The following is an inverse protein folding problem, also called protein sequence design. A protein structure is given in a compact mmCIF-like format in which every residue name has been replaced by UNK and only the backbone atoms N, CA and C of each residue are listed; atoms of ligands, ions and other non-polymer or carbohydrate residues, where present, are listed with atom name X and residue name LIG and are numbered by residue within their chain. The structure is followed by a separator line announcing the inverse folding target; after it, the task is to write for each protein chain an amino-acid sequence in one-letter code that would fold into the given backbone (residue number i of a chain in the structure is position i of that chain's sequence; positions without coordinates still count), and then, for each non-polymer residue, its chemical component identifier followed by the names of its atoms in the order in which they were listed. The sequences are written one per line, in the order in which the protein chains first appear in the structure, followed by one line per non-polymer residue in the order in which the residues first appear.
data_IF_920811819269
#
_entry.id   IF_920811819269
#
_cell.length_a   1.000
_cell.length_b   1.000
_cell.length_c   1.000
_cell.angle_alpha   90.00
_cell.angle_beta   90.00
_cell.angle_gamma   90.00
#
_symmetry.space_group_name_H-M   'P 1'
#
loop_
_entity.id
_entity.type
_entity.pdbx_description
1 polymer ?
#
# COMPACT_ATOMS: atom_id res chain seq x y z
N UNK A 1 -45.40 25.30 43.56
CA UNK A 1 -44.93 24.65 43.82
C UNK A 1 -44.87 23.75 42.34
N UNK A 2 -45.64 23.58 41.12
CA UNK A 2 -45.96 23.15 40.63
C UNK A 2 -44.81 22.80 39.08
N UNK A 3 -44.43 24.56 39.17
CA UNK A 3 -43.59 24.94 38.08
C UNK A 3 -41.90 24.73 38.33
N UNK A 4 -41.16 24.11 39.68
CA UNK A 4 -40.28 24.39 40.30
C UNK A 4 -40.04 22.66 39.95
N UNK A 5 -41.25 21.60 40.17
CA UNK A 5 -40.84 20.54 39.49
C UNK A 5 -40.51 20.24 37.90
N UNK A 6 -41.27 20.91 37.16
CA UNK A 6 -41.22 20.36 35.94
C UNK A 6 -40.03 21.46 35.75
N UNK A 7 -39.12 22.21 35.49
CA UNK A 7 -38.31 22.81 35.47
C UNK A 7 -36.99 22.17 35.82
N UNK A 8 -37.15 21.22 37.36
CA UNK A 8 -36.39 20.08 37.17
C UNK A 8 -35.90 19.00 36.75
N UNK A 9 -37.33 18.65 36.19
CA UNK A 9 -37.61 17.15 35.67
C UNK A 9 -36.98 17.35 34.12
N UNK A 10 -36.69 18.96 33.65
CA UNK A 10 -36.73 19.31 32.45
C UNK A 10 -35.38 19.13 32.30
N UNK A 11 -34.55 19.99 33.50
CA UNK A 11 -32.97 20.08 33.30
C UNK A 11 -32.40 18.27 33.77
N UNK A 12 -33.06 17.61 34.42
CA UNK A 12 -32.67 16.07 34.44
C UNK A 12 -33.04 15.56 33.30
N UNK A 13 -33.96 15.97 32.44
CA UNK A 13 -34.17 15.37 30.79
C UNK A 13 -32.68 15.60 29.80
N UNK A 14 -32.40 16.83 30.21
CA UNK A 14 -31.05 17.10 29.32
C UNK A 14 -30.28 17.01 29.59
N UNK A 15 -29.93 16.80 31.15
CA UNK A 15 -28.76 16.11 31.46
C UNK A 15 -28.40 14.89 31.10
N UNK A 16 -29.99 14.03 30.93
CA UNK A 16 -29.97 12.61 30.82
C UNK A 16 -29.49 11.96 28.91
N UNK A 17 -29.97 13.00 28.15
CA UNK A 17 -30.25 13.48 27.18
C UNK A 17 -28.76 13.43 26.51
N UNK A 18 -27.62 14.28 27.41
CA UNK A 18 -26.45 14.70 26.69
C UNK A 18 -25.68 13.26 27.33
N UNK A 19 -26.11 12.64 28.33
CA UNK A 19 -24.75 11.37 28.59
C UNK A 19 -25.40 10.18 27.72
N UNK A 20 -26.72 10.17 27.07
CA UNK A 20 -27.20 9.30 26.69
C UNK A 20 -26.88 9.67 25.00
N UNK A 21 -26.05 10.58 24.98
CA UNK A 21 -25.26 10.84 23.41
C UNK A 21 -24.33 9.69 23.58
N UNK A 22 -24.45 8.62 23.26
CA UNK A 22 -23.47 7.16 22.66
C UNK A 22 -23.44 7.61 21.12
N UNK A 23 -21.59 8.09 21.02
CA UNK A 23 -21.34 8.04 19.96
C UNK A 23 -21.85 6.95 19.31
N UNK A 24 -23.13 6.50 18.74
CA UNK A 24 -22.69 5.37 17.42
C UNK A 24 -21.64 5.70 16.50
N UNK A 25 -20.68 5.32 16.57
CA UNK A 25 -19.58 5.01 15.91
C UNK A 25 -20.04 4.00 15.16
N UNK A 26 -20.65 4.59 14.33
CA UNK A 26 -20.80 3.44 12.82
C UNK A 26 -19.56 2.61 12.50
N UNK A 27 -18.91 1.94 12.72
CA UNK A 27 -17.36 1.39 12.19
C UNK A 27 -18.09 1.06 10.91
N UNK A 28 -17.84 2.11 10.12
CA UNK A 28 -17.69 1.51 8.52
C UNK A 28 -17.17 0.23 8.16
N UNK A 29 -17.75 -0.78 8.97
CA UNK A 29 -17.15 -2.65 8.56
C UNK A 29 -17.35 -2.71 7.57
N UNK A 30 -18.36 -2.20 6.58
CA UNK A 30 -18.27 -2.21 5.31
C UNK A 30 -17.33 -1.40 3.71
N UNK A 31 -16.56 -0.36 4.29
CA UNK A 31 -15.89 0.60 3.63
C UNK A 31 -14.03 0.40 4.24
N UNK A 32 -13.75 0.25 5.09
CA UNK A 32 -12.67 -0.11 5.44
C UNK A 32 -11.73 -1.51 5.48
N UNK A 33 -13.05 -2.90 5.28
CA UNK A 33 -12.74 -4.08 4.69
C UNK A 33 -12.93 -4.29 3.68
N UNK A 34 -13.65 -3.64 2.69
CA UNK A 34 -13.47 -3.44 1.19
C UNK A 34 -12.50 -2.45 0.78
N UNK A 35 -11.71 -1.20 1.72
CA UNK A 35 -10.86 -0.62 0.94
C UNK A 35 -9.45 -1.42 1.66
N UNK A 36 -9.30 -2.41 2.82
CA UNK A 36 -8.34 -3.15 3.02
C UNK A 36 -8.04 -4.67 1.80
N UNK A 37 -9.31 -5.18 1.73
CA UNK A 37 -9.67 -6.25 0.82
C UNK A 37 -8.72 -5.54 -0.68
N UNK A 38 -9.57 -4.25 -1.09
CA UNK A 38 -8.83 -3.35 -2.05
C UNK A 38 -7.31 -3.73 -2.26
N UNK A 39 -6.66 -2.74 -0.97
CA UNK A 39 -5.14 -2.71 -0.97
C UNK A 39 -4.53 -3.93 -1.49
N UNK A 40 -5.02 -4.83 -0.75
CA UNK A 40 -4.19 -6.63 -0.59
C UNK A 40 -4.01 -6.86 -2.33
N UNK A 41 -5.08 -6.80 -2.74
CA UNK A 41 -5.59 -6.93 -4.28
C UNK A 41 -4.42 -6.05 -5.14
N UNK A 42 -4.16 -4.83 -4.83
CA UNK A 42 -3.42 -4.04 -5.10
C UNK A 42 -1.99 -4.35 -4.83
N UNK A 43 -1.34 -4.94 -3.62
CA UNK A 43 -0.53 -5.24 -3.34
C UNK A 43 -0.23 -6.61 -4.48
N UNK A 44 -1.19 -7.83 -4.20
CA UNK A 44 -0.86 -8.77 -5.39
C UNK A 44 -0.65 -8.62 -6.59
N UNK A 45 -1.44 -7.70 -7.19
CA UNK A 45 -1.00 -6.87 -8.51
C UNK A 45 0.29 -6.57 -8.84
N UNK A 46 1.04 -5.56 -8.14
CA UNK A 46 2.25 -5.04 -7.74
C UNK A 46 2.99 -6.37 -7.78
N UNK A 47 3.31 -7.34 -6.76
CA UNK A 47 4.15 -8.30 -6.92
C UNK A 47 4.08 -8.90 -8.42
N UNK A 48 2.53 -9.70 -8.64
CA UNK A 48 2.57 -10.06 -10.54
C UNK A 48 3.04 -9.18 -11.17
N UNK A 49 3.01 -7.81 -11.39
CA UNK A 49 3.57 -6.84 -12.36
C UNK A 49 5.04 -6.89 -12.49
N UNK A 50 5.66 -7.54 -11.29
CA UNK A 50 6.82 -7.25 -11.28
C UNK A 50 7.33 -8.69 -11.62
N UNK A 51 7.34 -9.63 -11.27
CA UNK A 51 7.47 -11.12 -11.35
C UNK A 51 6.92 -11.38 -13.24
N UNK A 52 6.18 -10.09 -13.45
CA UNK A 52 5.69 -10.62 -15.46
C UNK A 52 6.76 -9.71 -15.93
N UNK A 53 7.40 -8.81 -15.61
CA UNK A 53 9.20 -8.40 -16.30
C UNK A 53 10.05 -9.53 -16.89
N UNK A 54 10.02 -9.01 -17.82
CA UNK A 54 11.15 -10.06 -19.02
C UNK A 54 12.40 -10.05 -18.10
N UNK A 55 12.83 -8.79 -17.44
CA UNK A 55 14.42 -9.00 -16.67
C UNK A 55 14.31 -9.57 -15.76
N UNK A 56 13.14 -10.08 -15.49
CA UNK A 56 13.33 -10.47 -13.79
C UNK A 56 12.52 -12.00 -14.20
N UNK A 57 11.90 -12.42 -15.02
CA UNK A 57 12.26 -14.05 -15.71
C UNK A 57 13.53 -14.39 -16.23
N UNK A 58 13.53 -13.36 -17.10
CA UNK A 58 14.81 -14.16 -17.63
C UNK A 58 16.46 -13.80 -16.18
N UNK A 59 16.22 -13.32 -14.98
CA UNK A 59 17.48 -13.10 -14.31
C UNK A 59 16.74 -14.61 -13.10
N UNK A 60 15.58 -14.71 -13.63
CA UNK A 60 15.16 -15.80 -12.68
C UNK A 60 15.21 -17.50 -13.34
N UNK A 61 15.25 -17.48 -14.16
CA UNK A 61 15.69 -18.48 -15.52
C UNK A 61 17.25 -18.72 -15.08
N UNK A 62 18.13 -17.35 -15.04
CA UNK A 62 19.56 -17.69 -15.13
C UNK A 62 20.00 -18.25 -14.04
N UNK A 63 19.44 -18.31 -13.04
CA UNK A 63 19.47 -18.69 -11.53
C UNK A 63 18.89 -19.87 -11.66
N UNK A 64 18.17 -20.89 -12.12
CA UNK A 64 17.72 -22.26 -12.66
C UNK A 64 16.33 -21.90 -11.93
N UNK A 65 15.72 -20.75 -11.56
CA UNK A 65 14.19 -20.75 -11.25
C UNK A 65 13.44 -20.40 -12.04
N UNK A 66 11.85 -21.13 -11.61
CA UNK A 66 11.09 -21.36 -13.12
C UNK A 66 9.69 -20.43 -12.63
N UNK A 67 9.51 -19.26 -13.38
CA UNK A 67 8.74 -18.29 -13.40
C UNK A 67 7.35 -18.55 -12.89
N UNK A 68 7.03 -19.94 -13.55
CA UNK A 68 5.74 -20.14 -13.36
C UNK A 68 5.22 -20.80 -11.68
N UNK A 69 6.43 -21.46 -11.33
CA UNK A 69 6.41 -21.88 -9.84
C UNK A 69 6.44 -20.53 -8.77
N UNK A 70 7.10 -19.50 -9.33
CA UNK A 70 7.38 -18.39 -8.44
C UNK A 70 6.21 -17.95 -8.44
N UNK A 71 5.04 -17.41 -9.65
CA UNK A 71 3.94 -16.93 -9.19
C UNK A 71 3.10 -17.43 -8.64
N UNK A 72 2.82 -19.48 -8.83
CA UNK A 72 2.28 -20.10 -7.95
C UNK A 72 2.47 -19.93 -6.47
N UNK A 73 3.84 -19.80 -6.10
CA UNK A 73 4.05 -19.11 -4.69
C UNK A 73 3.11 -18.11 -4.20
N UNK A 74 3.32 -17.05 -4.93
CA UNK A 74 2.67 -15.63 -4.24
C UNK A 74 1.24 -16.09 -4.56
N UNK A 75 0.56 -16.54 -5.73
CA UNK A 75 -0.76 -17.59 -5.87
C UNK A 75 -0.99 -18.13 -4.06
N UNK A 76 -0.27 -18.30 -3.26
CA UNK A 76 -0.78 -19.32 -2.42
C UNK A 76 -0.65 -18.60 -0.92
N UNK A 77 0.46 -17.10 -0.68
CA UNK A 77 1.04 -16.67 -0.44
C UNK A 77 -0.42 -15.67 0.61
N UNK A 78 -0.19 -15.98 1.99
CA UNK A 78 -1.58 -15.34 3.06
C UNK A 78 -0.92 -13.25 2.46
N UNK A 79 -2.34 -13.11 2.87
CA UNK A 79 -2.49 -11.30 2.63
C UNK A 79 -1.44 -10.62 2.94
N UNK A 80 -0.67 -11.03 3.99
CA UNK A 80 0.20 -10.73 4.95
C UNK A 80 1.56 -10.18 4.41
N UNK A 81 1.99 -11.39 3.86
CA UNK A 81 2.80 -11.84 3.14
C UNK A 81 2.77 -11.07 1.56
N UNK A 82 2.02 -11.39 1.24
CA UNK A 82 1.93 -10.07 -0.36
C UNK A 82 2.05 -8.79 0.17
N UNK A 83 1.56 -8.47 1.58
CA UNK A 83 1.80 -6.90 1.32
C UNK A 83 3.07 -6.35 1.91
N UNK A 84 3.88 -7.52 2.75
CA UNK A 84 5.36 -7.03 3.06
C UNK A 84 6.11 -7.52 1.92
N UNK A 85 6.01 -8.43 1.24
CA UNK A 85 6.58 -8.29 0.22
C UNK A 85 6.52 -7.47 -1.28
N UNK A 86 5.09 -6.84 -1.54
CA UNK A 86 4.70 -5.59 -2.12
C UNK A 86 5.70 -4.40 -1.72
N UNK A 87 5.57 -4.34 -0.22
CA UNK A 87 6.48 -2.82 0.64
C UNK A 87 7.90 -3.66 0.04
N UNK A 88 8.43 -4.69 0.13
CA UNK A 88 10.12 -4.63 -0.43
C UNK A 88 10.18 -4.60 -1.81
N UNK A 89 9.27 -4.76 -2.64
CA UNK A 89 9.09 -4.27 -4.57
C UNK A 89 9.54 -3.02 -4.13
N UNK A 90 8.50 -2.29 -3.60
CA UNK A 90 8.40 -0.78 -3.61
C UNK A 90 9.50 -0.10 -3.23
N UNK A 91 10.10 -0.32 -1.95
CA UNK A 91 11.03 0.39 -1.16
C UNK A 91 12.58 -0.17 -1.88
N UNK A 92 12.77 -1.41 -2.95
CA UNK A 92 13.52 -1.65 -3.63
C UNK A 92 13.96 -0.77 -4.29
N UNK A 93 15.28 -0.08 -4.76
CA UNK A 93 14.87 1.06 -5.15
C UNK A 93 14.90 0.65 -7.27
N UNK A 94 13.85 1.08 -8.11
CA UNK A 94 13.32 0.80 -9.12
C UNK A 94 14.49 0.77 -9.59
N UNK A 95 15.31 0.57 -10.34
CA UNK A 95 16.26 0.63 -11.63
C UNK A 95 16.77 1.81 -11.41
N UNK A 96 17.91 2.19 -10.74
CA UNK A 96 19.26 3.14 -11.34
C UNK A 96 20.07 1.93 -12.42
N UNK A 97 19.27 1.32 -13.23
CA UNK A 97 19.86 0.71 -14.21
C UNK A 97 19.20 0.57 -15.15
N UNK A 98 18.37 1.35 -15.34
CA UNK A 98 17.66 1.65 -16.77
C UNK A 98 18.76 2.37 -17.65
N UNK A 99 19.31 1.13 -18.83
CA UNK A 99 20.36 1.97 -19.06
C UNK A 99 20.90 3.26 -19.89
N UNK A 100 19.79 3.90 -19.99
CA UNK A 100 19.76 5.47 -20.23
C UNK A 100 20.52 6.14 -18.96
N UNK A 101 20.80 5.78 -17.54
CA UNK A 101 21.61 6.32 -16.47
C UNK A 101 23.17 6.06 -16.66
N UNK A 102 23.32 4.82 -17.56
CA UNK A 102 24.84 4.35 -18.03
C UNK A 102 24.89 5.48 -19.26
N UNK A 103 24.38 5.73 -20.29
CA UNK A 103 23.89 6.56 -21.50
C UNK A 103 24.25 8.35 -20.83
N UNK A 104 23.75 8.59 -20.06
CA UNK A 104 23.17 10.09 -19.41
C UNK A 104 24.76 10.50 -18.84
N UNK A 105 25.55 9.15 -17.75
CA UNK A 105 26.68 9.52 -17.40
C UNK A 105 27.90 9.56 -18.39
N UNK A 106 27.90 8.23 -19.29
CA UNK A 106 28.86 8.39 -20.26
C UNK A 106 28.80 9.58 -21.37
N UNK A 107 27.55 10.46 -21.57
CA UNK A 107 27.53 11.67 -22.57
C UNK A 107 28.04 12.85 -21.48
N UNK A 108 27.67 12.84 -20.51
CA UNK A 108 28.18 13.51 -19.79
C UNK A 108 29.81 14.11 -19.66
N UNK A 109 30.61 12.69 -18.98
CA UNK A 109 32.00 12.55 -19.03
C UNK A 109 32.19 12.92 -20.34
N UNK A 110 32.15 12.31 -21.46
CA UNK A 110 33.09 13.20 -23.05
C UNK A 110 32.47 14.16 -23.50
N UNK A 111 31.37 14.95 -22.72
CA UNK A 111 31.46 16.22 -22.45
C UNK A 111 31.64 16.98 -22.26
N UNK A 112 32.57 16.81 -20.80
CA UNK A 112 33.26 17.35 -19.69
C UNK A 112 34.63 17.18 -20.24
N UNK A 113 35.30 15.75 -20.46
CA UNK A 113 36.68 15.78 -21.77
C UNK A 113 36.68 17.01 -22.25
N UNK A 114 36.04 17.10 -23.32
CA UNK A 114 35.86 17.69 -24.77
C UNK A 114 35.57 19.62 -24.34
N UNK A 115 35.54 19.85 -23.00
CA UNK A 115 35.13 20.54 -22.83
C UNK A 115 36.74 21.40 -21.90
N UNK A 116 37.38 20.26 -21.51
CA UNK A 116 38.21 20.56 -20.60
C UNK A 116 39.75 20.31 -21.17
N UNK A 117 39.58 20.09 -22.16
CA UNK A 117 40.80 20.03 -23.88
C UNK A 117 40.44 21.25 -24.69
#
# INVERSE_FOLDING_TARGET
MKSIIKSVLCRFLILALLSASFQASAGMIGTEHAAAAAAVQADRAVVMGALSRTDVTNEMQAQGLDPSVARERVAAMTDAEVHSLAGTINSAPAGASSGWAIVIVLALVVWFVWYRK
#
